data_IF_498010887982
#
_entry.id   IF_498010887982
#
_cell.length_a   1.000
_cell.length_b   1.000
_cell.length_c   1.000
_cell.angle_alpha   90.00
_cell.angle_beta   90.00
_cell.angle_gamma   90.00
#
_symmetry.space_group_name_H-M   'P 1'
#
loop_
_entity.id
_entity.type
_entity.pdbx_description
1 polymer ?
#
# COMPACT_ATOMS: atom_id res chain seq x y z
N UNK A 1 38.43 -36.60 7.00
CA UNK A 1 39.88 -37.89 5.57
C UNK A 1 41.13 -36.67 5.62
N UNK A 2 42.22 -37.20 6.22
CA UNK A 2 43.39 -36.72 6.12
C UNK A 2 44.00 -35.54 7.05
N UNK A 3 44.27 -35.99 8.25
CA UNK A 3 45.77 -35.08 9.29
C UNK A 3 46.90 -34.41 7.80
N UNK A 4 48.01 -33.28 8.39
CA UNK A 4 48.94 -33.33 8.73
C UNK A 4 49.27 -32.28 9.81
N UNK A 5 50.55 -32.72 10.32
CA UNK A 5 51.16 -31.97 11.64
C UNK A 5 52.20 -31.05 10.68
N UNK A 6 52.83 -30.12 11.37
CA UNK A 6 53.90 -30.28 11.50
C UNK A 6 54.43 -29.08 12.84
N UNK A 7 55.30 -28.90 13.76
CA UNK A 7 55.97 -28.71 14.88
C UNK A 7 57.37 -28.41 14.38
N UNK A 8 58.21 -27.68 14.67
CA UNK A 8 59.59 -27.79 15.05
C UNK A 8 60.14 -26.89 15.77
N UNK A 9 60.50 -27.48 17.22
CA UNK A 9 61.69 -26.44 17.85
C UNK A 9 62.67 -26.34 17.43
N UNK A 10 63.51 -25.45 17.84
CA UNK A 10 64.56 -25.31 18.17
C UNK A 10 65.29 -24.99 19.35
N UNK A 11 66.55 -26.20 19.97
CA UNK A 11 67.07 -25.84 21.38
C UNK A 11 68.47 -25.79 21.25
N UNK A 12 69.18 -24.53 21.80
CA UNK A 12 70.12 -24.96 23.03
C UNK A 12 71.63 -24.62 22.02
N UNK A 13 72.53 -24.11 22.66
CA UNK A 13 73.10 -24.00 23.77
C UNK A 13 73.78 -23.28 24.97
N UNK A 14 73.51 -23.01 25.97
CA UNK A 14 74.23 -23.66 27.34
C UNK A 14 75.61 -22.92 26.79
N UNK A 15 75.58 -22.28 28.50
CA UNK A 15 77.01 -21.84 29.04
C UNK A 15 78.58 -22.20 29.08
N UNK A 16 79.77 -21.13 29.73
CA UNK A 16 80.41 -21.64 30.29
C UNK A 16 80.65 -20.07 31.66
N UNK A 17 80.32 -20.40 32.81
CA UNK A 17 80.92 -20.24 34.26
C UNK A 17 82.01 -18.75 34.11
N UNK A 18 81.33 -18.29 35.51
CA UNK A 18 82.06 -18.42 36.68
C UNK A 18 83.74 -17.31 37.04
N UNK A 19 83.78 -16.19 37.67
CA UNK A 19 84.67 -16.41 38.82
C UNK A 19 84.60 -15.38 40.01
N UNK A 20 84.22 -15.87 41.19
CA UNK A 20 84.66 -15.28 42.70
C UNK A 20 86.16 -13.87 41.81
N UNK A 21 86.59 -13.16 43.42
CA UNK A 21 86.26 -12.87 44.59
C UNK A 21 87.09 -11.75 44.80
N UNK A 22 86.84 -11.53 46.01
CA UNK A 22 87.65 -10.55 47.19
C UNK A 22 88.12 -9.18 46.87
N UNK A 23 86.84 -8.19 47.70
CA UNK A 23 87.79 -7.09 48.78
C UNK A 23 89.52 -7.27 48.91
N UNK A 24 89.56 -5.89 48.69
CA UNK A 24 91.05 -5.58 49.19
C UNK A 24 91.17 -3.84 49.53
N UNK A 25 90.90 -3.95 50.97
CA UNK A 25 91.76 -3.01 51.96
C UNK A 25 92.36 -1.38 50.90
N UNK A 26 92.05 -0.52 51.95
CA UNK A 26 92.43 1.01 52.18
C UNK A 26 94.18 1.06 52.52
N UNK A 27 94.46 2.25 51.64
CA UNK A 27 95.55 3.03 52.01
C UNK A 27 96.00 4.31 51.70
N UNK A 28 95.74 4.98 52.69
CA UNK A 28 95.78 6.42 52.84
C UNK A 28 96.88 7.31 52.78
N UNK A 29 97.11 8.50 51.90
CA UNK A 29 98.60 9.53 52.58
C UNK A 29 99.45 9.45 51.51
N UNK A 30 100.36 10.33 51.11
CA UNK A 30 100.44 11.76 50.77
C UNK A 30 101.01 11.99 50.04
N UNK A 31 101.15 13.17 49.80
CA UNK A 31 102.62 14.18 49.51
C UNK A 31 102.18 14.67 47.87
N UNK A 32 101.87 15.71 48.00
CA UNK A 32 101.54 17.79 47.01
C UNK A 32 102.82 16.72 45.67
N UNK A 33 102.10 17.74 44.64
CA UNK A 33 103.34 18.43 43.56
C UNK A 33 102.30 19.05 43.09
N UNK A 34 103.33 20.48 42.58
CA UNK A 34 102.35 21.51 42.00
C UNK A 34 101.87 21.74 40.63
N UNK A 35 100.30 21.77 40.80
CA UNK A 35 99.91 21.67 39.52
C UNK A 35 99.68 22.95 38.89
N UNK A 36 100.51 23.18 37.40
CA UNK A 36 100.24 24.55 36.48
C UNK A 36 99.36 25.10 36.17
N UNK A 37 98.22 25.71 36.31
CA UNK A 37 97.29 26.72 36.18
C UNK A 37 96.68 26.06 34.75
N UNK A 38 97.44 25.59 33.61
CA UNK A 38 97.07 24.66 32.65
C UNK A 38 96.20 24.08 33.41
N UNK A 39 96.88 22.65 33.72
CA UNK A 39 96.00 21.49 34.47
C UNK A 39 95.31 21.71 35.51
N UNK A 40 94.77 22.58 36.14
CA UNK A 40 93.58 23.19 37.39
C UNK A 40 92.66 23.22 36.32
N UNK A 41 93.02 24.28 35.34
CA UNK A 41 92.23 24.58 34.08
C UNK A 41 91.17 23.21 33.50
N UNK A 42 92.23 22.12 33.10
CA UNK A 42 92.16 21.01 31.88
C UNK A 42 91.24 19.99 33.10
N UNK A 43 91.41 20.08 34.69
CA UNK A 43 90.78 19.39 35.67
C UNK A 43 89.11 20.05 36.39
N UNK A 44 89.04 21.46 35.81
CA UNK A 44 87.72 21.67 36.38
C UNK A 44 87.10 22.13 35.12
N UNK A 45 87.26 21.86 33.65
CA UNK A 45 86.54 21.35 32.30
C UNK A 45 86.50 20.16 32.33
N UNK A 46 86.79 19.09 32.73
CA UNK A 46 86.82 17.65 32.79
C UNK A 46 86.08 17.20 33.57
N UNK A 47 85.79 17.73 34.81
CA UNK A 47 85.11 17.76 35.75
C UNK A 47 83.87 18.86 35.22
N UNK A 48 83.23 19.29 34.92
CA UNK A 48 82.16 20.30 34.31
C UNK A 48 81.72 19.23 32.71
N UNK A 49 82.36 19.03 32.24
CA UNK A 49 82.17 17.86 30.76
C UNK A 49 81.73 16.93 31.78
N UNK A 50 81.92 16.36 32.86
CA UNK A 50 81.70 15.02 33.34
C UNK A 50 80.28 15.16 33.58
N UNK A 51 80.05 16.33 34.74
CA UNK A 51 78.64 16.62 35.09
C UNK A 51 77.39 16.75 33.93
N UNK A 52 78.32 16.87 33.10
CA UNK A 52 77.37 17.63 31.91
C UNK A 52 76.96 16.42 30.90
N UNK A 53 77.72 15.17 31.39
CA UNK A 53 77.70 14.03 30.31
C UNK A 53 76.69 13.15 30.91
N UNK A 54 76.97 13.22 32.95
CA UNK A 54 75.74 12.58 33.77
C UNK A 54 74.16 13.52 33.15
N UNK A 55 74.67 14.33 33.20
CA UNK A 55 73.10 15.14 32.93
C UNK A 55 72.72 14.64 31.60
N UNK A 56 73.04 14.07 30.39
CA UNK A 56 72.86 13.82 29.40
C UNK A 56 72.53 12.28 29.61
N UNK A 57 73.49 11.58 30.62
CA UNK A 57 73.06 10.43 29.92
C UNK A 57 71.79 10.21 31.14
N UNK A 58 71.46 10.67 32.13
CA UNK A 58 70.16 10.79 32.40
C UNK A 58 68.58 11.15 31.59
N UNK A 59 69.35 12.27 31.11
CA UNK A 59 68.17 12.67 29.91
C UNK A 59 67.95 11.76 29.01
N UNK A 60 68.62 10.75 28.59
CA UNK A 60 69.04 9.76 27.56
C UNK A 60 68.20 8.37 28.11
N UNK A 61 68.08 8.23 29.59
CA UNK A 61 67.91 6.99 30.25
C UNK A 61 66.43 7.71 30.52
N UNK A 62 65.47 8.53 30.53
CA UNK A 62 64.51 9.13 30.88
C UNK A 62 64.07 9.04 29.14
N UNK A 63 64.69 9.19 28.31
CA UNK A 63 64.16 9.32 26.93
C UNK A 63 63.49 7.76 26.38
N UNK A 64 64.94 7.23 27.24
CA UNK A 64 64.48 5.68 26.67
C UNK A 64 63.71 4.77 27.28
N UNK A 65 63.20 5.30 29.05
CA UNK A 65 62.41 4.89 29.36
C UNK A 65 60.56 4.98 28.82
N UNK A 66 60.54 6.44 28.70
CA UNK A 66 59.47 6.64 27.26
C UNK A 66 59.49 6.35 26.61
N UNK A 67 60.37 5.92 25.37
CA UNK A 67 60.42 5.01 24.39
C UNK A 67 60.46 3.48 24.59
N UNK A 68 60.50 3.02 25.68
CA UNK A 68 60.36 1.21 25.67
C UNK A 68 59.34 0.79 24.62
N UNK A 69 59.86 0.15 24.15
CA UNK A 69 59.39 -0.53 23.09
C UNK A 69 57.42 -1.21 23.66
N UNK A 70 57.37 -1.69 25.25
CA UNK A 70 56.51 -1.97 26.04
C UNK A 70 55.29 -1.30 26.04
N UNK A 71 56.03 0.14 26.60
CA UNK A 71 54.70 1.16 26.54
C UNK A 71 54.22 1.74 25.26
N UNK A 72 55.10 1.88 24.26
CA UNK A 72 54.52 2.07 22.69
C UNK A 72 53.36 0.48 22.59
N UNK A 73 53.84 -0.36 22.73
CA UNK A 73 52.95 -1.70 22.41
C UNK A 73 51.75 -1.88 23.27
N UNK A 74 51.53 -1.33 24.30
CA UNK A 74 50.56 -0.93 25.24
C UNK A 74 49.83 0.40 24.72
N UNK A 75 50.21 1.49 24.35
CA UNK A 75 49.54 2.29 23.64
C UNK A 75 49.01 2.09 22.78
N UNK A 76 49.43 1.17 21.55
CA UNK A 76 48.54 0.69 20.86
C UNK A 76 47.64 -0.10 20.47
N UNK A 77 48.03 -1.33 21.54
CA UNK A 77 47.03 -1.95 21.96
C UNK A 77 45.93 -1.40 22.95
N UNK A 78 46.14 -0.45 23.68
CA UNK A 78 44.90 0.68 24.03
C UNK A 78 44.23 1.08 22.62
N UNK A 79 45.35 1.38 21.61
CA UNK A 79 44.21 2.53 21.00
C UNK A 79 43.37 1.49 19.61
N UNK A 80 44.14 0.53 19.22
CA UNK A 80 43.49 -0.32 18.88
C UNK A 80 42.02 -1.29 19.33
N UNK A 81 42.21 -1.54 20.44
CA UNK A 81 41.08 -2.14 20.76
C UNK A 81 39.69 -0.50 21.25
N UNK A 82 40.38 0.81 21.27
CA UNK A 82 39.70 1.88 21.37
C UNK A 82 38.63 1.94 20.11
N UNK A 83 39.32 1.75 18.60
CA UNK A 83 38.92 1.64 17.47
C UNK A 83 37.88 0.52 17.12
N UNK A 84 38.31 -0.81 17.70
CA UNK A 84 37.68 -1.98 17.63
C UNK A 84 35.99 -1.84 18.04
N UNK A 85 36.06 -1.09 19.67
CA UNK A 85 35.08 -0.75 20.12
C UNK A 85 33.96 0.22 19.20
N UNK A 86 34.85 1.85 18.52
CA UNK A 86 34.17 2.43 17.80
C UNK A 86 33.39 1.66 16.77
N UNK A 87 34.05 0.80 16.68
CA UNK A 87 33.35 0.18 15.50
C UNK A 87 32.32 -1.08 15.63
N UNK A 88 32.22 -1.34 16.45
CA UNK A 88 31.35 -2.57 16.87
C UNK A 88 30.02 -1.12 17.60
N UNK A 89 30.42 -0.12 17.49
CA UNK A 89 29.01 0.78 18.17
C UNK A 89 28.67 1.53 16.68
N UNK A 90 29.73 1.29 15.99
CA UNK A 90 28.73 2.23 15.15
C UNK A 90 28.04 0.89 14.15
N UNK A 91 29.05 -0.24 13.94
CA UNK A 91 28.24 -1.20 13.31
C UNK A 91 26.60 -1.72 13.87
N UNK A 92 26.55 -1.42 15.07
CA UNK A 92 25.73 -1.41 16.21
C UNK A 92 24.54 -0.85 15.29
N UNK A 93 25.12 0.86 15.38
CA UNK A 93 24.40 1.72 14.97
C UNK A 93 23.71 1.48 13.68
N UNK A 94 24.45 0.92 12.81
CA UNK A 94 24.10 0.62 11.24
C UNK A 94 22.70 -0.26 11.29
N UNK A 95 23.41 -1.30 11.98
CA UNK A 95 22.43 -2.70 12.19
C UNK A 95 21.06 -2.38 12.80
N UNK A 96 20.73 -1.28 13.36
CA UNK A 96 19.45 -0.97 14.40
C UNK A 96 19.08 0.49 13.20
N UNK A 97 19.33 1.01 12.64
CA UNK A 97 18.85 1.70 11.58
C UNK A 97 18.37 0.99 10.75
N UNK A 98 19.52 0.05 9.94
CA UNK A 98 18.80 -1.14 8.74
C UNK A 98 17.45 -1.48 9.39
N UNK A 99 17.34 -2.29 10.39
CA UNK A 99 16.46 -2.89 10.94
C UNK A 99 14.93 -2.34 11.19
N UNK A 100 15.29 -0.60 11.66
CA UNK A 100 13.87 0.01 11.59
C UNK A 100 13.53 0.62 10.41
N UNK A 101 14.37 0.32 9.54
CA UNK A 101 14.07 0.73 8.24
C UNK A 101 13.14 -0.03 7.49
N UNK A 102 13.60 -1.72 7.78
CA UNK A 102 13.24 -2.59 7.16
C UNK A 102 11.60 -2.65 7.57
N UNK A 103 11.66 -2.90 8.61
CA UNK A 103 10.08 -2.51 9.21
C UNK A 103 9.36 -1.71 9.25
N UNK A 104 9.86 -0.54 9.12
CA UNK A 104 8.82 0.58 8.67
C UNK A 104 7.93 -0.09 6.91
N UNK A 105 9.46 -0.38 6.16
CA UNK A 105 9.35 -0.85 4.66
C UNK A 105 7.53 -1.67 4.87
N UNK A 106 8.03 -2.88 5.79
CA UNK A 106 7.16 -3.85 5.72
C UNK A 106 5.65 -3.52 5.99
N UNK A 107 6.08 -3.26 7.39
CA UNK A 107 4.47 -1.96 7.67
C UNK A 107 3.84 -1.15 6.84
N UNK A 108 4.73 -0.59 5.98
CA UNK A 108 3.90 0.11 4.77
C UNK A 108 3.47 -0.59 3.74
N UNK A 109 4.25 -1.58 3.19
CA UNK A 109 3.69 -2.64 2.48
C UNK A 109 2.48 -3.57 3.08
N UNK A 110 2.38 -4.04 4.10
CA UNK A 110 1.06 -4.46 4.54
C UNK A 110 -0.31 -3.46 4.30
N UNK A 111 0.21 -2.06 5.23
CA UNK A 111 -1.17 -1.27 5.03
C UNK A 111 -1.47 -0.88 3.59
N UNK A 112 -0.29 -0.95 2.20
CA UNK A 112 -0.95 -1.07 1.18
C UNK A 112 -1.38 -2.04 0.94
N UNK A 113 -0.96 -3.35 1.06
CA UNK A 113 -2.24 -4.29 0.49
C UNK A 113 -3.14 -4.66 1.15
N UNK A 114 -3.29 -4.11 2.44
CA UNK A 114 -4.67 -4.10 3.11
C UNK A 114 -5.82 -2.95 2.32
N UNK A 115 -5.21 -1.60 2.01
CA UNK A 115 -5.59 -0.76 1.37
C UNK A 115 -6.48 -1.42 -0.17
N UNK A 116 -5.60 -2.27 -0.73
CA UNK A 116 -5.85 -3.16 -2.09
C UNK A 116 -7.05 -3.90 -2.16
N UNK A 117 -6.86 -4.56 -0.56
CA UNK A 117 -7.71 -5.25 -0.22
C UNK A 117 -9.19 -5.06 -0.84
N UNK A 118 -9.11 -3.72 0.72
CA UNK A 118 -10.18 -3.38 1.05
C UNK A 118 -11.12 -2.38 -0.45
N UNK A 119 -10.60 -1.71 -1.59
CA UNK A 119 -10.69 -1.57 -2.43
C UNK A 119 -11.35 -2.75 -3.50
N UNK A 120 -10.74 -3.18 -3.32
CA UNK A 120 -11.25 -4.39 -4.07
C UNK A 120 -12.39 -4.88 -4.02
N UNK A 121 -12.51 -5.55 -2.53
CA UNK A 121 -13.89 -5.09 -2.01
C UNK A 121 -14.93 -4.84 -2.24
N UNK A 122 -14.99 -3.08 -2.04
CA UNK A 122 -15.47 -2.17 -2.50
C UNK A 122 -15.78 -2.42 -4.16
N UNK A 123 -15.30 -2.68 -4.81
CA UNK A 123 -15.21 -2.59 -6.65
C UNK A 123 -16.50 -3.81 -6.61
N UNK A 124 -16.17 -5.09 -5.97
CA UNK A 124 -16.87 -6.34 -6.02
C UNK A 124 -18.47 -6.07 -5.47
N UNK A 125 -18.53 -5.24 -4.52
CA UNK A 125 -19.89 -5.13 -3.72
C UNK A 125 -20.59 -4.06 -4.93
N UNK A 126 -19.97 -2.97 -5.38
CA UNK A 126 -20.40 -2.35 -5.95
C UNK A 126 -21.03 -2.68 -7.60
N UNK A 127 -20.07 -3.59 -8.20
CA UNK A 127 -20.47 -4.35 -8.98
C UNK A 127 -21.80 -4.93 -8.70
N UNK A 128 -21.69 -5.55 -7.72
CA UNK A 128 -22.62 -6.66 -7.54
C UNK A 128 -23.95 -6.05 -7.41
N UNK A 129 -24.21 -4.62 -6.60
CA UNK A 129 -25.55 -3.36 -6.94
C UNK A 129 -25.89 -3.42 -8.42
N UNK A 130 -24.73 -3.00 -9.06
CA UNK A 130 -25.27 -2.49 -10.36
C UNK A 130 -25.91 -3.68 -10.99
N UNK A 131 -25.52 -4.83 -11.25
CA UNK A 131 -26.02 -5.69 -12.38
C UNK A 131 -27.15 -6.73 -11.28
N UNK A 132 -27.40 -6.65 -9.95
CA UNK A 132 -28.67 -5.96 -9.07
C UNK A 132 -29.97 -5.39 -9.96
N UNK A 133 -29.14 -3.72 -9.66
CA UNK A 133 -30.24 -2.86 -10.40
C UNK A 133 -30.16 -3.07 -12.20
N UNK A 134 -29.59 -3.67 -12.98
CA UNK A 134 -29.60 -4.10 -14.04
C UNK A 134 -30.59 -4.72 -14.37
N UNK A 135 -30.89 -6.20 -13.48
CA UNK A 135 -32.03 -7.34 -13.32
C UNK A 135 -33.31 -6.33 -13.52
N UNK A 136 -33.33 -5.56 -12.44
CA UNK A 136 -34.34 -4.94 -12.00
C UNK A 136 -34.99 -4.22 -12.89
N UNK A 137 -34.28 -3.44 -13.76
CA UNK A 137 -34.11 -2.62 -14.71
C UNK A 137 -34.87 -3.66 -15.49
N UNK A 138 -33.94 -4.64 -16.44
CA UNK A 138 -34.69 -5.58 -17.09
C UNK A 138 -36.39 -5.87 -17.00
N UNK A 139 -36.62 -6.37 -15.65
CA UNK A 139 -37.94 -7.10 -15.46
C UNK A 139 -38.88 -5.96 -15.26
N UNK A 140 -38.22 -4.63 -14.91
CA UNK A 140 -39.53 -3.36 -15.08
C UNK A 140 -39.70 -3.04 -16.46
N UNK A 141 -38.49 -2.98 -17.50
CA UNK A 141 -38.84 -2.85 -18.72
C UNK A 141 -39.86 -3.92 -19.40
N UNK A 142 -39.71 -5.46 -19.17
CA UNK A 142 -40.51 -6.34 -19.41
C UNK A 142 -41.94 -5.70 -19.21
N UNK A 143 -42.25 -5.74 -17.47
CA UNK A 143 -43.49 -5.30 -17.17
C UNK A 143 -43.84 -3.85 -17.93
N UNK A 144 -43.51 -2.90 -18.72
CA UNK A 144 -43.59 -2.32 -19.08
C UNK A 144 -44.52 -2.48 -20.36
N UNK A 145 -43.43 -3.04 -21.33
CA UNK A 145 -43.90 -3.65 -22.04
C UNK A 145 -45.35 -4.61 -22.22
N UNK A 146 -45.56 -5.49 -21.27
CA UNK A 146 -46.61 -6.33 -21.07
C UNK A 146 -47.53 -5.57 -21.01
N UNK A 147 -47.87 -4.42 -20.26
CA UNK A 147 -48.67 -2.95 -19.84
C UNK A 147 -48.86 -2.50 -21.03
N UNK A 148 -47.92 -1.81 -22.19
CA UNK A 148 -48.16 -1.32 -23.50
C UNK A 148 -49.04 -2.45 -24.18
N UNK A 149 -48.68 -3.11 -24.17
CA UNK A 149 -49.95 -4.66 -25.12
C UNK A 149 -51.15 -4.82 -24.29
N UNK A 150 -51.12 -4.76 -23.31
CA UNK A 150 -52.30 -4.68 -22.82
C UNK A 150 -53.27 -3.69 -22.80
N UNK A 151 -52.66 -2.28 -22.72
CA UNK A 151 -53.11 -1.13 -23.69
C UNK A 151 -53.86 -0.54 -24.89
N UNK A 152 -52.52 -1.87 -25.30
CA UNK A 152 -53.06 -1.99 -27.12
C UNK A 152 -53.95 -2.83 -27.47
N UNK A 153 -54.27 -4.27 -26.88
CA UNK A 153 -55.42 -5.21 -26.89
C UNK A 153 -56.57 -4.39 -26.25
N UNK A 154 -56.69 -3.64 -25.19
CA UNK A 154 -57.76 -2.56 -24.57
C UNK A 154 -58.75 -1.75 -25.63
N UNK A 155 -57.58 -1.19 -26.40
CA UNK A 155 -57.85 -0.36 -27.07
C UNK A 155 -58.25 -0.56 -28.67
N UNK A 156 -57.70 -1.56 -28.97
CA UNK A 156 -58.29 -2.91 -30.45
C UNK A 156 -59.82 -3.40 -30.32
N UNK A 157 -60.08 -3.53 -28.87
CA UNK A 157 -61.52 -3.99 -28.00
C UNK A 157 -62.17 -2.74 -28.17
N UNK A 158 -61.84 -1.81 -28.04
CA UNK A 158 -62.47 -0.63 -28.11
C UNK A 158 -63.38 -0.40 -29.59
N UNK A 159 -62.25 -0.40 -30.06
CA UNK A 159 -62.11 0.20 -31.82
C UNK A 159 -63.77 -0.35 -32.43
N UNK A 160 -63.27 -2.15 -32.08
CA UNK A 160 -64.66 -2.86 -32.28
C UNK A 160 -66.10 -2.55 -32.18
N UNK A 161 -65.81 -1.86 -30.63
CA UNK A 161 -67.29 -1.12 -30.10
C UNK A 161 -67.48 0.33 -30.88
N UNK A 162 -67.11 0.91 -31.38
CA UNK A 162 -66.72 1.98 -31.83
C UNK A 162 -67.37 2.27 -33.19
N UNK A 163 -67.74 1.47 -33.69
CA UNK A 163 -68.54 1.66 -35.20
C UNK A 163 -69.88 1.10 -35.00
N UNK A 164 -70.46 1.53 -36.24
CA UNK A 164 -71.92 0.95 -36.55
C UNK A 164 -71.45 -0.40 -36.68
N UNK A 165 -72.24 -1.41 -36.65
CA UNK A 165 -72.17 -3.29 -37.54
C UNK A 165 -73.10 -2.77 -38.11
N UNK A 166 -73.86 -1.83 -39.18
CA UNK A 166 -74.22 -1.96 -40.23
C UNK A 166 -73.30 -1.86 -41.22
N UNK A 167 -72.80 -0.32 -41.42
CA UNK A 167 -71.66 0.63 -42.50
C UNK A 167 -70.49 0.34 -41.92
N UNK A 168 -69.85 -0.21 -40.66
CA UNK A 168 -68.85 -0.20 -40.09
C UNK A 168 -67.77 1.45 -40.29
N UNK A 169 -68.32 2.31 -40.39
CA UNK A 169 -68.42 3.11 -40.32
C UNK A 169 -68.22 3.82 -38.54
N UNK A 170 -67.28 4.99 -38.39
CA UNK A 170 -67.06 5.29 -36.28
C UNK A 170 -68.57 6.60 -36.22
N UNK A 171 -68.79 5.74 -34.98
CA UNK A 171 -69.72 6.81 -34.63
C UNK A 171 -69.74 8.31 -34.52
N UNK A 172 -70.70 9.21 -35.19
CA UNK A 172 -70.07 10.82 -35.25
C UNK A 172 -71.20 11.55 -34.60
N UNK A 173 -70.85 12.21 -33.90
CA UNK A 173 -71.67 13.60 -32.52
C UNK A 173 -72.60 14.40 -33.39
N UNK A 174 -71.80 14.60 -34.92
CA UNK A 174 -72.36 15.89 -35.92
C UNK A 174 -72.96 15.55 -36.71
N UNK A 175 -73.28 14.11 -37.56
CA UNK A 175 -73.89 13.48 -38.35
C UNK A 175 -75.40 13.13 -38.48
N UNK A 176 -75.77 12.75 -39.39
CA UNK A 176 -77.15 12.03 -39.35
C UNK A 176 -76.88 10.08 -38.60
N UNK A 177 -75.49 9.98 -38.17
CA UNK A 177 -74.94 8.54 -37.94
C UNK A 177 -74.85 8.34 -36.76
N UNK A 178 -75.78 9.38 -35.63
CA UNK A 178 -75.09 9.46 -33.98
C UNK A 178 -75.42 8.20 -33.68
N UNK A 179 -74.90 8.00 -32.83
CA UNK A 179 -74.94 6.62 -31.80
C UNK A 179 -76.64 6.48 -30.90
N UNK A 180 -77.63 5.60 -31.50
CA UNK A 180 -78.47 5.40 -31.09
C UNK A 180 -78.55 3.50 -31.00
N UNK A 181 -79.78 3.35 -29.98
CA UNK A 181 -79.63 1.84 -29.37
C UNK A 181 -81.32 1.66 -29.51
N UNK A 182 -81.76 0.35 -29.87
CA UNK A 182 -82.99 -0.56 -29.76
C UNK A 182 -83.23 -0.51 -28.66
N UNK A 183 -84.97 -1.00 -28.01
CA UNK A 183 -85.12 -1.23 -27.02
C UNK A 183 -84.41 -2.96 -26.19
N UNK A 184 -84.00 -3.14 -27.59
CA UNK A 184 -83.00 -4.75 -26.74
C UNK A 184 -81.70 -4.77 -26.76
N UNK A 185 -81.32 -3.17 -26.65
CA UNK A 185 -80.08 -2.71 -26.30
C UNK A 185 -78.69 -2.87 -27.46
N UNK A 186 -78.73 -3.19 -28.48
CA UNK A 186 -78.14 -2.87 -29.56
C UNK A 186 -77.98 -2.26 -30.28
N UNK A 187 -76.84 -1.61 -30.30
CA UNK A 187 -76.33 0.09 -31.11
C UNK A 187 -76.12 -0.09 -32.40
N UNK A 188 -76.49 1.34 -33.09
CA UNK A 188 -76.42 1.24 -34.51
C UNK A 188 -76.07 2.83 -34.89
N UNK A 189 -76.01 3.27 -35.59
CA UNK A 189 -75.74 4.77 -36.10
C UNK A 189 -77.43 5.08 -36.76
N UNK A 190 -77.75 6.42 -36.04
CA UNK A 190 -79.35 6.74 -36.72
C UNK A 190 -79.48 6.29 -37.85
N UNK A 191 -79.12 7.01 -38.66
CA UNK A 191 -79.22 6.75 -40.66
C UNK A 191 -79.61 4.94 -40.94
N UNK A 192 -78.36 4.23 -40.28
CA UNK A 192 -78.58 2.96 -41.12
C UNK A 192 -79.89 2.37 -40.09
N UNK A 193 -79.57 2.76 -38.78
CA UNK A 193 -80.98 1.91 -37.84
C UNK A 193 -82.37 2.25 -39.05
N UNK A 194 -82.42 3.42 -39.10
CA UNK A 194 -83.96 4.03 -39.88
C UNK A 194 -84.56 3.44 -41.16
N UNK A 195 -82.88 3.37 -42.15
CA UNK A 195 -83.02 2.53 -43.28
C UNK A 195 -83.08 0.89 -42.84
N UNK A 196 -82.96 0.21 -42.02
CA UNK A 196 -83.41 -1.26 -41.96
C UNK A 196 -84.26 -0.89 -41.63
N UNK A 197 -84.92 -0.37 -40.10
CA UNK A 197 -86.36 -0.42 -40.03
C UNK A 197 -87.64 -0.22 -40.84
N UNK A 198 -87.08 0.67 -41.80
CA UNK A 198 -87.78 0.86 -42.98
C UNK A 198 -88.38 -0.11 -43.65
N UNK A 199 -87.21 -1.24 -44.15
CA UNK A 199 -86.98 -2.84 -44.42
C UNK A 199 -87.84 -3.91 -43.88
N UNK A 200 -87.44 -3.76 -42.52
CA UNK A 200 -87.60 -4.66 -41.62
C UNK A 200 -88.02 -4.49 -40.52
N UNK A 201 -89.29 -4.68 -39.72
CA UNK A 201 -89.41 -4.01 -38.52
C UNK A 201 -88.91 -5.11 -37.08
N UNK A 202 -87.26 -5.13 -37.50
CA UNK A 202 -86.56 -6.31 -36.85
C UNK A 202 -85.38 -5.69 -36.38
N UNK A 203 -84.64 -5.77 -35.27
CA UNK A 203 -83.38 -5.48 -34.85
C UNK A 203 -82.29 -6.30 -35.84
N UNK A 204 -80.95 -5.30 -36.31
CA UNK A 204 -80.49 -6.09 -37.33
C UNK A 204 -79.47 -7.32 -36.50
N UNK A 205 -79.05 -7.14 -35.69
CA UNK A 205 -78.42 -8.19 -34.66
C UNK A 205 -79.12 -9.28 -33.80
N UNK A 206 -80.08 -8.78 -33.50
CA UNK A 206 -80.66 -10.06 -32.62
C UNK A 206 -81.85 -10.51 -32.89
N UNK A 207 -82.76 -9.98 -34.30
CA UNK A 207 -84.22 -10.36 -34.80
C UNK A 207 -85.13 -9.60 -33.91
N UNK A 208 -84.95 -9.12 -32.83
CA UNK A 208 -86.45 -8.53 -32.07
C UNK A 208 -87.14 -7.43 -32.71
N UNK A 209 -88.77 -7.90 -32.33
CA UNK A 209 -89.10 -6.77 -33.20
C UNK A 209 -88.44 -5.78 -32.97
N UNK A 210 -88.90 -4.31 -33.67
CA UNK A 210 -88.34 -2.98 -33.66
C UNK A 210 -89.06 -2.05 -34.24
N UNK A 211 -89.08 -0.71 -33.88
CA UNK A 211 -90.09 0.23 -34.55
C UNK A 211 -89.14 1.44 -34.56
N UNK A 212 -89.09 2.44 -35.54
CA UNK A 212 -88.72 3.70 -35.38
C UNK A 212 -88.85 4.38 -34.50
N UNK A 213 -89.73 4.28 -33.35
CA UNK A 213 -90.03 4.70 -32.05
C UNK A 213 -88.97 4.07 -31.11
N UNK A 214 -88.66 3.06 -31.20
CA UNK A 214 -87.81 2.59 -29.88
C UNK A 214 -86.40 2.76 -29.98
N UNK A 215 -85.96 3.66 -30.32
CA UNK A 215 -84.77 4.26 -30.77
C UNK A 215 -84.58 5.50 -30.04
N UNK A 216 -83.38 5.10 -29.25
CA UNK A 216 -82.97 6.23 -27.99
C UNK A 216 -81.41 6.59 -28.46
N UNK A 217 -81.27 7.53 -28.62
CA UNK A 217 -79.75 7.97 -28.35
C UNK A 217 -79.26 8.01 -27.52
N UNK A 218 -77.90 7.80 -27.89
CA UNK A 218 -76.48 7.94 -26.24
C UNK A 218 -76.28 8.75 -25.85
N UNK A 219 -75.59 9.50 -25.20
CA UNK A 219 -74.97 10.89 -24.89
C UNK A 219 -73.88 10.71 -24.11
N UNK A 220 -72.67 10.97 -24.00
CA UNK A 220 -71.99 11.24 -22.92
C UNK A 220 -70.69 9.88 -23.51
N UNK A 221 -70.84 9.61 -24.48
CA UNK A 221 -69.37 8.73 -25.00
C UNK A 221 -68.22 9.34 -24.95
N UNK A 222 -66.96 9.56 -24.77
CA UNK A 222 -66.17 10.38 -25.03
C UNK A 222 -65.66 9.78 -26.67
N UNK A 223 -65.68 10.45 -27.70
CA UNK A 223 -64.82 10.14 -29.12
C UNK A 223 -63.75 10.38 -28.64
#
# INVERSE_FOLDING_TARGET
>A
MHNLKKETDVKIPLQPQETSVEEKDEVKTDSEAQESDCCKALREKTNTLSVQMSELSIKIDDLQLHNKPEHIEAALYNFSRELDNQLASLKAIQNLQSEEFQQKILEKDEMRLQLLDNLKKQEQSHLQEMEQLKVQLEAKDKQCLELEQQIENYKNNNDINSACPICFEPWNSSTNHRLASLRCGHLFGDSCLRNCLQRLAECPQCRCTASSHDIRYLYGRPL
#
